data_IF_793275126833
#
_entry.id   IF_793275126833
#
_cell.length_a   1.000
_cell.length_b   1.000
_cell.length_c   1.000
_cell.angle_alpha   90.00
_cell.angle_beta   90.00
_cell.angle_gamma   90.00
#
_symmetry.space_group_name_H-M   'P 1'
#
loop_
_entity.id
_entity.type
_entity.pdbx_description
1 polymer ?
#
# COMPACT_ATOMS: atom_id res chain seq x y z
N UNK A 1 -16.57 -39.19 -54.99
CA UNK A 1 -16.28 -37.71 -54.37
C UNK A 1 -16.51 -38.11 -52.96
N UNK A 2 -15.58 -37.43 -51.91
CA UNK A 2 -15.18 -37.66 -51.14
C UNK A 2 -15.46 -35.95 -50.69
N UNK A 3 -17.01 -35.70 -49.88
CA UNK A 3 -16.84 -34.52 -49.38
C UNK A 3 -16.48 -33.69 -48.36
N UNK A 4 -15.46 -33.10 -47.65
CA UNK A 4 -14.77 -33.02 -46.67
C UNK A 4 -15.65 -31.90 -46.00
N UNK A 5 -16.06 -32.90 -44.46
CA UNK A 5 -16.89 -31.72 -43.41
C UNK A 5 -15.60 -31.13 -42.71
N UNK A 6 -16.00 -29.65 -43.11
CA UNK A 6 -14.89 -28.63 -41.90
C UNK A 6 -15.08 -28.26 -41.11
N UNK A 7 -14.88 -29.11 -39.50
CA UNK A 7 -15.58 -28.63 -38.23
C UNK A 7 -14.51 -27.30 -37.73
N UNK A 8 -15.61 -25.92 -37.86
CA UNK A 8 -15.47 -25.34 -37.39
C UNK A 8 -15.11 -25.25 -35.89
N UNK A 9 -14.26 -25.44 -35.44
CA UNK A 9 -14.11 -25.21 -34.01
C UNK A 9 -13.99 -24.01 -33.96
N UNK A 10 -15.33 -23.26 -33.35
CA UNK A 10 -15.60 -21.88 -32.54
C UNK A 10 -14.62 -22.48 -31.21
N UNK A 11 -13.46 -21.49 -31.35
CA UNK A 11 -12.31 -21.43 -29.82
C UNK A 11 -13.10 -20.41 -28.92
N UNK A 12 -13.89 -20.40 -28.19
CA UNK A 12 -14.07 -19.66 -27.07
C UNK A 12 -13.35 -19.51 -26.09
N UNK A 13 -12.59 -17.94 -26.71
CA UNK A 13 -11.54 -17.50 -26.06
C UNK A 13 -12.35 -16.98 -25.23
N UNK A 14 -12.71 -17.54 -23.73
CA UNK A 14 -13.18 -16.67 -22.57
C UNK A 14 -11.97 -15.36 -22.05
N UNK A 15 -12.39 -14.29 -22.84
CA UNK A 15 -12.15 -12.91 -21.85
C UNK A 15 -12.17 -13.00 -20.58
N UNK A 16 -11.46 -13.69 -19.68
CA UNK A 16 -11.32 -13.34 -18.13
C UNK A 16 -11.20 -11.89 -17.63
N UNK A 17 -11.66 -11.09 -17.97
CA UNK A 17 -11.73 -9.44 -18.33
C UNK A 17 -12.53 -8.83 -17.33
N UNK A 18 -12.59 -9.28 -16.04
CA UNK A 18 -13.09 -8.28 -14.88
C UNK A 18 -12.47 -8.88 -13.80
N UNK A 19 -11.69 -7.79 -13.22
CA UNK A 19 -10.22 -8.40 -11.71
C UNK A 19 -11.26 -7.70 -10.68
N UNK A 20 -12.87 -7.05 -10.99
CA UNK A 20 -13.63 -6.54 -10.23
C UNK A 20 -15.32 -7.18 -10.56
N UNK A 21 -16.05 -7.44 -9.71
CA UNK A 21 -17.69 -7.68 -10.04
C UNK A 21 -18.19 -6.14 -10.58
N UNK A 22 -19.38 -6.19 -10.96
CA UNK A 22 -20.22 -5.23 -11.13
C UNK A 22 -21.00 -4.54 -9.85
N UNK A 23 -21.03 -5.97 -8.92
CA UNK A 23 -21.90 -5.63 -7.56
C UNK A 23 -21.22 -5.04 -6.60
N UNK A 24 -19.63 -4.21 -6.92
CA UNK A 24 -19.08 -4.12 -5.43
C UNK A 24 -19.51 -2.55 -4.67
N UNK A 25 -19.51 -2.79 -3.34
CA UNK A 25 -20.03 -1.76 -2.72
C UNK A 25 -18.76 -1.43 -1.91
N UNK A 26 -19.03 -0.12 -1.74
CA UNK A 26 -17.79 0.84 -1.07
C UNK A 26 -18.16 1.79 0.08
N UNK A 27 -18.36 1.41 1.44
CA UNK A 27 -18.85 1.88 2.43
C UNK A 27 -17.63 2.49 3.05
N UNK A 28 -17.97 3.81 3.20
CA UNK A 28 -17.40 5.07 4.54
C UNK A 28 -17.37 4.08 5.99
N UNK A 29 -16.49 4.40 6.44
CA UNK A 29 -15.79 3.66 8.12
C UNK A 29 -16.12 4.85 8.84
N UNK A 30 -16.48 4.56 9.99
CA UNK A 30 -16.91 5.26 11.35
C UNK A 30 -15.76 6.04 11.82
N UNK A 31 -14.86 5.63 11.52
CA UNK A 31 -12.95 5.98 12.01
C UNK A 31 -12.93 7.55 11.64
N UNK A 32 -13.10 7.80 10.36
CA UNK A 32 -12.92 9.02 9.73
C UNK A 32 -13.20 9.90 10.44
N UNK A 33 -12.42 11.25 9.79
CA UNK A 33 -12.40 12.73 10.66
C UNK A 33 -11.96 13.30 10.06
N UNK A 34 -11.98 14.50 10.06
CA UNK A 34 -10.73 16.10 9.56
C UNK A 34 -9.43 15.73 9.30
N UNK A 35 -9.06 14.45 10.07
CA UNK A 35 -7.45 14.31 10.40
C UNK A 35 -7.46 12.63 9.18
N UNK A 36 -6.20 12.64 8.55
CA UNK A 36 -5.95 11.41 8.04
C UNK A 36 -5.49 10.19 8.53
N UNK A 37 -6.77 9.02 7.64
CA UNK A 37 -6.75 7.87 8.05
C UNK A 37 -6.46 7.01 6.57
N UNK A 38 -5.33 6.06 6.55
CA UNK A 38 -5.00 5.58 5.44
C UNK A 38 -4.14 4.51 5.32
N UNK A 39 -3.76 3.78 4.42
CA UNK A 39 -2.93 2.78 3.96
C UNK A 39 -3.17 1.37 5.09
N UNK A 40 -4.64 1.21 4.98
CA UNK A 40 -5.43 0.00 5.86
C UNK A 40 -4.86 -1.68 5.34
N UNK A 41 -4.35 -2.41 6.37
CA UNK A 41 -3.92 -3.69 5.76
C UNK A 41 -4.07 -4.72 6.86
N UNK A 42 -4.95 -6.07 6.54
CA UNK A 42 -5.21 -6.86 7.41
C UNK A 42 -4.34 -7.74 7.55
N UNK A 43 -3.90 -8.10 8.86
CA UNK A 43 -3.21 -9.66 8.86
C UNK A 43 -3.45 -10.14 10.51
N UNK A 44 -3.75 -11.57 9.70
CA UNK A 44 -4.47 -12.04 11.09
C UNK A 44 -5.73 -11.82 11.69
N UNK A 45 -5.67 -11.38 12.62
CA UNK A 45 -7.32 -10.85 13.44
C UNK A 45 -6.98 -9.03 13.82
N UNK A 46 -6.06 -8.65 13.03
CA UNK A 46 -6.04 -7.25 13.03
C UNK A 46 -5.53 -6.53 11.90
N UNK A 47 -6.26 -5.58 11.99
CA UNK A 47 -6.08 -4.26 10.72
C UNK A 47 -5.17 -3.43 11.40
N UNK A 48 -4.12 -2.97 10.90
CA UNK A 48 -3.44 -2.08 11.03
C UNK A 48 -3.47 -0.82 9.93
N UNK A 49 -3.56 0.35 10.23
CA UNK A 49 -3.29 1.70 9.42
C UNK A 49 -2.70 3.04 9.64
N UNK A 50 -2.44 3.75 8.98
CA UNK A 50 -1.73 5.22 9.44
C UNK A 50 -2.47 6.25 9.95
N UNK A 51 -2.33 7.28 10.46
CA UNK A 51 -3.39 8.10 11.31
C UNK A 51 -1.85 9.32 11.87
N UNK A 52 -2.57 10.82 11.52
CA UNK A 52 -1.71 11.81 12.53
C UNK A 52 -1.30 11.12 13.92
N UNK A 53 -0.10 11.71 14.30
CA UNK A 53 0.33 11.66 15.50
C UNK A 53 -0.47 13.18 16.18
N UNK A 54 -1.69 12.36 17.39
CA UNK A 54 -2.12 13.47 17.90
C UNK A 54 -2.31 14.03 19.36
N UNK A 55 -2.06 15.19 19.97
CA UNK A 55 -1.92 15.65 21.23
C UNK A 55 -2.92 14.56 21.98
N UNK A 56 -2.99 14.72 23.96
CA UNK A 56 -3.78 14.31 24.39
C UNK A 56 -5.32 14.73 24.11
N UNK A 57 -5.42 15.95 23.57
CA UNK A 57 -6.86 16.66 23.14
C UNK A 57 -7.04 16.62 21.83
N UNK A 58 -6.77 15.36 20.74
CA UNK A 58 -7.00 15.33 19.74
C UNK A 58 -5.93 15.83 18.40
N UNK A 59 -5.24 16.92 19.01
CA UNK A 59 -5.14 18.13 18.21
C UNK A 59 -3.65 17.51 17.23
N UNK A 60 -3.28 17.55 15.83
CA UNK A 60 -2.37 16.72 14.87
C UNK A 60 -0.90 17.59 15.70
N UNK A 61 -0.04 16.96 15.52
CA UNK A 61 1.59 17.13 15.54
C UNK A 61 1.98 17.27 14.51
N UNK A 62 2.93 18.30 14.26
CA UNK A 62 3.24 18.54 12.50
C UNK A 62 4.88 19.00 13.14
N UNK A 63 5.67 18.86 12.23
CA UNK A 63 7.30 19.09 12.39
C UNK A 63 7.28 20.30 12.12
N UNK A 64 8.95 20.80 11.76
CA UNK A 64 9.07 22.44 12.15
C UNK A 64 8.86 22.79 11.18
N UNK A 65 8.20 21.94 9.39
CA UNK A 65 7.74 22.83 8.04
C UNK A 65 6.73 22.64 8.13
N UNK A 66 6.10 22.47 9.39
CA UNK A 66 4.61 22.43 8.98
C UNK A 66 3.69 21.30 8.76
N UNK A 67 4.13 20.24 8.22
CA UNK A 67 4.34 18.91 7.69
C UNK A 67 3.58 17.75 9.34
N UNK A 68 2.46 17.08 8.94
CA UNK A 68 1.81 16.72 9.67
C UNK A 68 2.56 15.36 10.27
N UNK A 69 2.89 14.94 10.86
CA UNK A 69 3.23 13.92 11.92
C UNK A 69 2.47 12.26 11.63
N UNK A 70 2.91 11.40 10.68
CA UNK A 70 1.95 10.31 11.11
C UNK A 70 2.24 9.02 11.88
N UNK A 71 1.54 8.36 12.41
CA UNK A 71 2.01 7.27 12.92
C UNK A 71 1.12 5.59 12.99
N UNK A 72 1.54 4.43 12.94
CA UNK A 72 0.16 3.24 13.15
C UNK A 72 0.06 3.19 13.83
N UNK A 73 -1.32 2.74 13.50
CA UNK A 73 -2.53 1.91 15.18
C UNK A 73 -2.81 0.73 14.41
N UNK A 74 -3.18 -0.19 15.64
CA UNK A 74 -3.83 -1.25 14.82
C UNK A 74 -5.07 -1.40 16.06
N UNK A 75 -5.81 -2.42 15.69
CA UNK A 75 -7.25 -2.49 15.82
C UNK A 75 -7.47 -3.97 15.85
N UNK A 76 -8.72 -4.71 16.31
CA UNK A 76 -9.39 -6.12 16.12
C UNK A 76 -10.17 -6.14 14.57
N UNK A 77 -9.61 -6.89 14.09
CA UNK A 77 -10.36 -6.86 12.93
C UNK A 77 -12.30 -7.75 13.21
N UNK A 78 -12.48 -6.67 11.95
CA UNK A 78 -14.26 -7.05 12.26
C UNK A 78 -14.87 -7.74 11.00
N UNK A 79 -15.97 -8.22 11.27
CA UNK A 79 -16.73 -8.86 9.95
C UNK A 79 -17.34 -7.75 9.14
N UNK A 80 -17.61 -6.72 9.58
CA UNK A 80 -17.82 -5.53 8.96
C UNK A 80 -17.17 -4.67 8.36
N UNK A 81 -15.81 -4.96 8.43
CA UNK A 81 -14.67 -3.73 8.22
C UNK A 81 -14.50 -2.68 8.50
N UNK A 82 -15.52 -2.32 9.92
CA UNK A 82 -15.39 -1.34 10.87
C UNK A 82 -14.18 -1.46 11.65
N UNK A 83 -13.42 -0.32 12.06
CA UNK A 83 -12.27 0.02 12.32
C UNK A 83 -12.85 0.45 13.88
N UNK A 84 -12.52 -0.23 15.23
CA UNK A 84 -12.19 0.24 16.56
C UNK A 84 -12.07 -0.41 17.35
N UNK A 85 -11.52 0.27 18.57
CA UNK A 85 -10.58 0.31 20.24
C UNK A 85 -9.38 0.38 19.44
N UNK A 86 -8.98 1.08 18.55
CA UNK A 86 -7.43 1.30 18.02
C UNK A 86 -6.13 1.80 19.11
N UNK A 87 -4.93 1.48 19.01
CA UNK A 87 -3.81 1.76 19.45
C UNK A 87 -2.86 2.05 18.74
N UNK A 88 -1.95 2.80 19.32
CA UNK A 88 -0.72 2.96 18.55
C UNK A 88 0.14 1.31 18.51
N UNK A 89 1.02 1.26 17.92
CA UNK A 89 1.44 0.30 17.79
C UNK A 89 2.93 0.37 18.34
N UNK A 90 3.03 1.31 18.44
CA UNK A 90 4.54 1.65 19.17
C UNK A 90 4.38 3.33 20.30
N UNK A 91 4.64 2.69 20.88
CA UNK A 91 4.71 4.05 22.12
C UNK A 91 5.77 5.19 22.01
N UNK A 92 4.92 6.07 21.22
CA UNK A 92 5.96 7.36 20.96
C UNK A 92 6.75 8.29 21.98
N UNK A 93 6.34 7.73 23.21
CA UNK A 93 8.02 7.93 24.31
C UNK A 93 9.37 7.26 23.35
N UNK A 94 8.95 7.37 22.27
CA UNK A 94 10.47 6.10 22.40
C UNK A 94 11.21 6.82 20.97
N UNK A 95 10.33 8.16 20.84
CA UNK A 95 10.82 8.98 20.22
C UNK A 95 10.85 8.60 18.41
N UNK A 96 10.15 7.50 17.96
CA UNK A 96 9.84 7.05 16.80
C UNK A 96 8.41 7.62 15.58
N UNK A 97 8.97 8.94 15.04
CA UNK A 97 7.80 9.44 14.50
C UNK A 97 7.63 9.07 12.56
N UNK A 98 6.69 9.34 12.05
CA UNK A 98 6.35 9.35 10.47
C UNK A 98 6.38 8.26 10.50
N UNK A 99 6.21 6.75 10.97
CA UNK A 99 5.57 5.38 10.52
C UNK A 99 4.25 5.44 9.84
N UNK A 100 4.28 5.28 8.84
CA UNK A 100 3.01 4.62 7.80
C UNK A 100 3.10 3.75 7.11
N UNK A 101 2.51 3.21 6.24
CA UNK A 101 1.91 2.71 4.83
C UNK A 101 3.01 1.10 5.19
N UNK A 102 2.62 0.36 5.66
CA UNK A 102 3.08 -1.03 6.52
C UNK A 102 2.92 -2.10 5.47
N UNK A 103 3.35 -3.32 5.63
CA UNK A 103 3.00 -4.49 5.18
C UNK A 103 3.76 -5.70 5.73
N UNK A 104 3.19 -6.39 5.92
CA UNK A 104 3.42 -7.32 6.95
C UNK A 104 4.11 -9.16 6.37
N UNK A 105 4.88 -9.93 7.41
CA UNK A 105 4.93 -11.32 6.82
C UNK A 105 3.92 -12.23 7.41
N UNK A 106 3.61 -13.15 6.41
CA UNK A 106 2.18 -13.62 6.36
C UNK A 106 1.93 -13.96 7.91
N UNK A 107 2.83 -14.54 8.67
CA UNK A 107 2.87 -14.69 10.16
C UNK A 107 2.90 -13.43 11.32
N UNK A 108 2.84 -12.31 10.51
CA UNK A 108 2.85 -11.10 11.43
C UNK A 108 3.90 -10.69 12.16
N UNK A 109 5.19 -11.73 11.95
CA UNK A 109 6.29 -11.80 12.87
C UNK A 109 6.92 -10.27 11.89
N UNK A 110 7.12 -10.16 11.13
CA UNK A 110 7.74 -8.96 10.31
C UNK A 110 6.79 -8.21 9.89
N UNK A 111 7.20 -6.73 10.30
CA UNK A 111 6.87 -5.38 9.61
C UNK A 111 7.78 -4.45 8.71
N UNK A 112 7.36 -4.39 7.12
CA UNK A 112 8.19 -3.11 6.58
C UNK A 112 7.49 -2.47 6.59
N UNK A 113 8.00 -0.71 6.69
CA UNK A 113 7.17 0.36 6.86
C UNK A 113 7.75 1.64 6.23
N UNK A 114 7.21 3.02 6.10
CA UNK A 114 7.92 3.75 5.71
C UNK A 114 8.18 4.53 6.68
N UNK A 115 9.43 5.43 6.29
CA UNK A 115 9.64 6.22 8.27
C UNK A 115 10.71 7.21 6.84
N UNK A 116 11.12 8.04 7.66
CA UNK A 116 12.07 9.35 7.45
C UNK A 116 12.96 8.77 7.78
N UNK A 117 14.21 8.98 7.06
CA UNK A 117 15.96 8.82 8.03
C UNK A 117 15.66 10.18 8.77
N UNK A 118 16.59 8.67 9.54
CA UNK A 118 16.70 8.92 11.65
C UNK A 118 18.46 9.69 11.41
N UNK A 119 18.58 10.88 11.20
CA UNK A 119 19.88 11.54 11.42
C UNK A 119 20.61 10.72 12.80
N UNK A 120 21.60 10.63 13.30
CA UNK A 120 22.17 10.16 14.39
C UNK A 120 22.52 11.27 15.46
N UNK A 121 21.13 11.81 15.42
CA UNK A 121 21.30 13.07 16.67
C UNK A 121 19.55 13.67 17.14
N UNK A 122 20.11 12.90 18.52
CA UNK A 122 18.66 13.46 19.21
C UNK A 122 17.28 14.28 18.39
N UNK A 123 16.45 13.53 17.81
CA UNK A 123 15.13 13.59 17.59
C UNK A 123 14.31 13.94 18.80
N UNK A 124 14.88 15.08 19.57
CA UNK A 124 13.70 15.93 20.93
C UNK A 124 12.81 16.45 19.93
N UNK A 125 11.25 15.78 19.86
CA UNK A 125 10.18 16.73 19.58
C UNK A 125 10.05 17.99 19.61
N UNK A 126 10.73 18.95 19.50
CA UNK A 126 11.31 20.56 18.96
C UNK A 126 12.44 20.47 18.24
N UNK A 127 12.40 20.57 17.08
CA UNK A 127 13.46 20.74 15.82
C UNK A 127 13.60 19.64 14.83
N UNK A 128 12.16 18.64 14.82
CA UNK A 128 12.58 17.36 13.46
C UNK A 128 12.71 17.79 12.36
N UNK A 129 13.71 17.55 11.88
CA UNK A 129 13.83 17.88 10.59
C UNK A 129 13.16 16.16 9.62
N UNK A 130 12.45 16.40 8.54
CA UNK A 130 12.05 15.23 7.77
C UNK A 130 13.05 15.45 6.40
N UNK A 131 13.77 14.00 6.72
CA UNK A 131 14.57 13.47 6.04
C UNK A 131 13.65 13.08 4.81
N UNK A 132 15.15 12.41 3.48
CA UNK A 132 14.13 11.30 2.71
C UNK A 132 13.54 10.34 3.10
N UNK A 133 12.45 9.81 2.70
CA UNK A 133 11.65 8.56 2.82
C UNK A 133 12.66 7.73 3.02
N UNK A 134 12.60 6.42 3.89
CA UNK A 134 13.08 5.08 3.85
C UNK A 134 12.21 4.01 4.47
N UNK A 135 12.79 2.67 4.02
CA UNK A 135 11.49 1.69 4.41
C UNK A 135 12.84 1.08 5.71
N UNK A 136 11.98 0.74 6.57
CA UNK A 136 12.32 -0.04 7.62
C UNK A 136 11.50 -1.03 8.12
N UNK A 137 12.55 -2.19 8.35
CA UNK A 137 11.92 -3.34 9.29
C UNK A 137 11.85 -4.02 10.62
N UNK A 138 10.92 -4.11 11.03
CA UNK A 138 11.02 -4.36 12.56
C UNK A 138 10.09 -6.09 12.36
N UNK A 139 10.53 -6.65 13.55
CA UNK A 139 10.42 -7.84 14.01
C UNK A 139 9.28 -7.20 15.27
N UNK A 140 8.38 -8.34 15.39
CA UNK A 140 7.43 -8.62 16.83
C UNK A 140 7.54 -9.60 17.83
N UNK A 141 8.20 -9.18 19.03
CA UNK A 141 8.55 -9.75 20.40
C UNK A 141 7.36 -10.41 20.98
N UNK A 142 6.58 -11.20 21.43
CA UNK A 142 5.53 -11.70 21.95
C UNK A 142 6.17 -10.60 23.85
N UNK A 143 4.82 -10.40 24.18
CA UNK A 143 4.75 -9.31 25.07
C UNK A 143 5.84 -8.12 25.27
N UNK A 144 6.71 -7.91 24.26
CA UNK A 144 7.23 -6.52 23.56
C UNK A 144 6.66 -5.50 23.35
N UNK A 145 6.12 -6.42 22.05
CA UNK A 145 5.90 -5.59 21.06
C UNK A 145 6.86 -5.51 19.50
N UNK A 146 6.89 -4.33 18.74
CA UNK A 146 7.50 -4.42 17.51
C UNK A 146 9.25 -4.06 18.47
N UNK A 147 10.17 -4.43 17.69
CA UNK A 147 11.22 -4.13 18.29
C UNK A 147 12.40 -4.05 16.89
N UNK A 148 13.71 -4.60 16.88
CA UNK A 148 14.53 -4.46 16.11
C UNK A 148 14.45 -3.66 14.36
N UNK A 149 13.99 -2.56 14.85
CA UNK A 149 14.02 -1.70 13.47
C UNK A 149 15.04 -1.29 13.13
N UNK A 150 15.37 -1.82 11.37
CA UNK A 150 16.57 -1.72 10.94
C UNK A 150 15.78 -0.81 9.40
N UNK A 151 16.99 0.21 9.00
CA UNK A 151 16.69 0.69 7.34
C UNK A 151 17.10 -0.61 6.27
N UNK A 152 16.39 -0.69 5.77
CA UNK A 152 17.36 -1.54 4.64
C UNK A 152 18.25 -1.46 4.00
N UNK A 153 19.04 -2.31 3.69
CA UNK A 153 20.38 -1.94 3.27
C UNK A 153 20.59 -1.08 1.93
N UNK A 154 19.68 -1.55 1.32
CA UNK A 154 19.41 -0.39 -0.33
C UNK A 154 19.07 0.73 0.03
N UNK A 155 18.21 1.04 1.18
CA UNK A 155 17.64 2.38 0.66
C UNK A 155 18.90 3.37 1.37
N UNK A 156 19.21 4.21 -0.09
CA UNK A 156 20.35 5.07 -0.28
C UNK A 156 19.91 6.41 0.64
N UNK A 157 20.89 7.76 1.13
CA UNK A 157 20.55 8.74 1.81
C UNK A 157 19.80 10.02 1.09
N UNK A 158 20.13 9.73 0.25
CA UNK A 158 19.65 10.87 -1.16
C UNK A 158 18.89 11.03 -1.71
N UNK A 159 18.00 9.53 -1.64
CA UNK A 159 16.98 9.05 -2.30
C UNK A 159 15.63 8.83 -1.67
N UNK A 160 14.50 8.68 -2.22
CA UNK A 160 13.41 8.42 -1.36
C UNK A 160 12.91 6.70 -1.52
N UNK A 161 12.77 6.40 -0.23
CA UNK A 161 12.44 4.53 -0.16
C UNK A 161 11.05 4.36 0.49
N UNK A 162 10.03 4.09 -0.04
CA UNK A 162 8.28 3.93 0.54
C UNK A 162 7.40 2.94 0.17
N UNK A 163 6.16 3.05 0.62
CA UNK A 163 5.19 2.26 0.46
C UNK A 163 5.34 0.73 0.32
N UNK A 164 6.35 0.23 1.12
CA UNK A 164 6.11 -1.20 0.76
C UNK A 164 5.15 -2.03 0.59
N UNK A 165 5.34 -3.59 -0.57
CA UNK A 165 4.53 -4.60 -0.36
C UNK A 165 4.97 -5.90 -0.57
N UNK A 166 4.87 -6.48 0.28
CA UNK A 166 5.60 -8.51 0.23
C UNK A 166 4.55 -8.71 -0.26
N UNK A 167 4.89 -9.52 -1.33
CA UNK A 167 4.27 -11.00 -1.78
C UNK A 167 3.73 -11.67 -1.08
N UNK A 168 2.91 -12.85 -1.61
CA UNK A 168 1.66 -13.44 -0.63
C UNK A 168 2.65 -14.39 -0.02
N UNK A 169 3.80 -15.05 -0.76
CA UNK A 169 4.89 -16.05 -0.36
C UNK A 169 6.33 -15.67 0.35
N UNK A 170 6.10 -14.29 1.01
CA UNK A 170 7.34 -13.19 1.49
C UNK A 170 8.43 -13.21 0.73
N UNK A 171 8.72 -14.16 -0.43
CA UNK A 171 9.75 -13.81 -0.87
C UNK A 171 10.30 -12.61 -2.11
N UNK A 172 9.35 -11.67 -2.29
CA UNK A 172 9.63 -10.45 -3.05
C UNK A 172 9.50 -9.04 -2.27
N UNK A 173 9.64 -7.91 -2.29
CA UNK A 173 9.26 -6.87 -1.76
C UNK A 173 9.31 -6.03 -2.94
N UNK A 174 7.99 -5.56 -3.14
CA UNK A 174 7.90 -3.98 -4.08
C UNK A 174 8.15 -3.08 -3.03
N UNK A 175 7.95 -1.94 -3.86
CA UNK A 175 8.29 -0.13 -3.46
C UNK A 175 8.61 0.39 -4.25
N UNK A 176 8.41 2.07 -3.76
CA UNK A 176 8.84 2.84 -4.58
C UNK A 176 9.69 3.60 -3.89
N UNK A 177 10.33 3.94 -5.39
CA UNK A 177 11.41 5.04 -4.80
C UNK A 177 11.64 5.93 -5.99
N UNK A 178 12.77 7.15 -6.23
CA UNK A 178 12.62 7.92 -7.02
C UNK A 178 14.49 8.31 -6.91
N UNK A 179 15.52 6.50 -7.40
CA UNK A 179 16.65 6.79 -7.63
C UNK A 179 16.78 6.91 -9.37
N UNK A 180 17.92 6.86 -9.79
CA UNK A 180 18.55 7.33 -11.20
C UNK A 180 18.22 6.04 -11.87
N UNK A 181 16.81 6.81 -12.94
CA UNK A 181 16.44 5.87 -13.64
C UNK A 181 14.88 5.82 -13.49
N UNK A 182 14.06 6.61 -12.40
CA UNK A 182 12.89 7.19 -12.46
C UNK A 182 12.67 7.68 -13.32
N UNK A 183 11.66 6.94 -13.71
CA UNK A 183 10.29 7.90 -15.36
C UNK A 183 9.66 9.17 -14.80
N UNK A 184 8.79 8.88 -13.57
CA UNK A 184 8.26 10.12 -13.17
C UNK A 184 8.66 10.31 -11.83
N UNK A 185 7.80 11.03 -10.73
CA UNK A 185 7.96 11.08 -9.47
C UNK A 185 8.57 10.26 -8.96
N UNK A 186 7.84 9.22 -8.75
CA UNK A 186 8.26 7.87 -8.43
C UNK A 186 8.09 6.51 -9.15
N UNK A 187 8.66 5.33 -9.21
CA UNK A 187 8.64 4.36 -9.82
C UNK A 187 8.21 3.20 -8.96
N UNK A 188 8.03 2.22 -9.59
CA UNK A 188 7.66 0.83 -8.64
C UNK A 188 9.24 -0.16 -8.88
N UNK A 189 9.94 -0.61 -7.77
CA UNK A 189 10.96 -1.14 -8.24
C UNK A 189 10.34 -2.71 -6.91
N UNK A 190 11.20 -3.78 -7.34
CA UNK A 190 11.30 -4.82 -6.23
C UNK A 190 13.08 -5.55 -5.82
N UNK A 191 12.65 -6.28 -4.57
CA UNK A 191 14.12 -7.11 -4.76
C UNK A 191 13.22 -8.28 -4.06
N UNK A 192 14.10 -9.26 -4.36
CA UNK A 192 14.08 -10.92 -3.07
C UNK A 192 14.25 -10.15 -1.80
N UNK A 193 13.64 -11.40 -1.19
CA UNK A 193 13.60 -11.18 0.20
C UNK A 193 14.38 -12.71 0.46
N UNK A 194 15.28 -12.60 1.91
CA UNK A 194 15.25 -14.00 2.30
C UNK A 194 15.45 -13.76 3.58
N UNK A 195 15.05 -14.78 4.39
CA UNK A 195 14.65 -14.45 5.83
C UNK A 195 14.17 -13.66 5.98
N UNK A 196 13.99 -12.65 5.72
CA UNK A 196 13.30 -10.86 6.04
C UNK A 196 14.87 -10.03 6.37
N UNK A 197 15.69 -10.55 6.09
CA UNK A 197 17.53 -10.35 6.65
C UNK A 197 18.61 -10.21 5.67
N UNK A 198 18.02 -10.69 4.29
CA UNK A 198 18.55 -10.30 3.20
C UNK A 198 17.95 -9.99 1.61
N UNK A 199 18.77 -9.35 0.95
CA UNK A 199 17.79 -9.03 0.10
C UNK A 199 18.45 -8.68 -1.08
N UNK A 200 17.98 -9.15 -2.18
CA UNK A 200 18.47 -9.11 -3.73
C UNK A 200 19.05 -8.16 -4.05
N UNK A 201 18.98 -7.63 -5.35
CA UNK A 201 18.95 -6.60 -6.18
C UNK A 201 18.10 -5.69 -6.30
N UNK A 202 18.47 -4.29 -6.51
CA UNK A 202 16.87 -3.40 -6.69
C UNK A 202 16.86 -3.34 -8.10
N UNK A 203 15.61 -4.21 -8.27
CA UNK A 203 14.99 -4.45 -10.14
C UNK A 203 13.65 -3.29 -10.13
N UNK A 204 14.08 -2.37 -11.38
CA UNK A 204 12.80 -1.77 -11.99
C UNK A 204 11.23 -2.49 -12.08
N UNK A 205 10.76 -2.34 -12.06
CA UNK A 205 9.31 -3.29 -12.56
C UNK A 205 9.01 -2.99 -14.33
N UNK A 206 10.00 -1.89 -15.15
CA UNK A 206 10.07 -2.13 -16.50
C UNK A 206 9.12 -0.80 -17.14
N UNK A 207 8.82 -0.50 -17.96
CA UNK A 207 8.55 0.59 -18.71
C UNK A 207 6.73 0.09 -19.21
N UNK A 208 6.60 -1.05 -18.98
CA UNK A 208 4.74 -1.24 -19.22
C UNK A 208 4.20 -0.58 -17.55
N UNK A 209 4.79 -1.17 -16.27
CA UNK A 209 4.25 -0.82 -15.07
C UNK A 209 4.47 0.43 -14.58
N UNK A 210 5.65 1.09 -14.77
CA UNK A 210 6.22 2.60 -14.77
C UNK A 210 5.85 3.13 -15.68
N UNK A 211 5.99 4.65 -15.65
CA UNK A 211 5.63 5.53 -16.35
C UNK A 211 5.85 6.23 -16.44
N UNK A 212 5.62 7.58 -17.11
CA UNK A 212 6.07 8.92 -16.70
C UNK A 212 5.44 10.17 -15.77
N UNK A 213 4.25 8.78 -14.72
CA UNK A 213 3.79 9.40 -14.20
C UNK A 213 3.61 9.01 -12.54
N UNK A 214 2.87 9.30 -11.07
CA UNK A 214 3.67 9.04 -10.30
C UNK A 214 3.04 7.57 -10.10
N UNK A 215 4.25 6.57 -9.63
CA UNK A 215 3.24 5.25 -9.10
C UNK A 215 3.66 5.41 -7.64
N UNK A 216 2.42 5.08 -6.67
CA UNK A 216 2.31 4.90 -5.36
C UNK A 216 1.64 3.87 -4.83
N UNK A 217 1.82 3.09 -3.61
CA UNK A 217 0.98 2.26 -2.62
C UNK A 217 1.05 0.47 -3.67
N UNK A 218 1.70 0.02 -3.80
CA UNK A 218 2.01 -1.16 -4.43
C UNK A 218 1.14 -1.98 -3.18
N UNK A 219 0.16 -3.03 -3.82
CA UNK A 219 -0.29 -4.58 -3.09
C UNK A 219 -0.33 -5.55 -3.81
N UNK A 220 0.17 -6.80 -3.61
CA UNK A 220 0.27 -8.18 -3.96
C UNK A 220 -0.86 -8.98 -3.12
N UNK A 221 -1.88 -9.45 -4.51
CA UNK A 221 -2.94 -9.95 -4.01
C UNK A 221 -2.37 -11.43 -3.35
N UNK A 222 -3.58 -12.22 -2.88
CA UNK A 222 -3.45 -13.80 -3.00
C UNK A 222 -3.07 -14.44 -4.25
N UNK A 223 -4.22 -14.10 -5.24
CA UNK A 223 -4.04 -14.66 -6.64
C UNK A 223 -2.84 -13.50 -7.48
N UNK A 224 -1.95 -13.38 -7.38
CA UNK A 224 -0.27 -13.17 -7.51
C UNK A 224 -0.86 -11.52 -9.18
N UNK A 225 -2.09 -10.88 -7.97
CA UNK A 225 -1.98 -9.47 -9.11
C UNK A 225 -1.11 -8.17 -8.32
N UNK A 226 -0.82 -7.74 -9.04
CA UNK A 226 -0.36 -6.20 -8.70
C UNK A 226 -0.92 -4.91 -8.80
N UNK A 227 -1.73 -4.53 -7.60
CA UNK A 227 -2.55 -3.21 -7.42
C UNK A 227 -1.11 -2.26 -7.10
N UNK A 228 -1.85 -0.88 -7.83
CA UNK A 228 -0.24 0.19 -7.23
C UNK A 228 -1.92 1.24 -7.54
N UNK A 229 -1.44 2.39 -6.86
CA UNK A 229 -2.29 3.95 -7.04
C UNK A 229 -0.66 4.40 -8.06
N UNK A 230 -1.76 5.07 -9.24
CA UNK A 230 -1.07 6.22 -10.61
C UNK A 230 -2.08 7.09 -10.43
N UNK A 231 -1.37 8.28 -10.87
CA UNK A 231 -2.03 9.77 -11.77
C UNK A 231 -2.10 9.34 -13.31
N UNK A 232 -1.73 8.37 -13.96
CA UNK A 232 -1.45 7.93 -15.25
C UNK A 232 -3.26 8.29 -15.73
N UNK A 233 -2.85 8.22 -17.19
CA UNK A 233 -3.72 8.58 -17.96
C UNK A 233 -4.79 7.43 -18.28
N UNK A 234 -5.88 7.29 -18.16
CA UNK A 234 -7.19 6.62 -18.27
C UNK A 234 -7.52 6.47 -16.72
N UNK A 235 -7.05 6.86 -15.83
CA UNK A 235 -8.22 6.66 -14.70
C UNK A 235 -9.77 7.78 -14.64
N UNK A 236 -10.18 7.27 -13.28
CA UNK A 236 -11.44 8.13 -13.16
C UNK A 236 -11.15 9.53 -12.25
N UNK A 237 -10.00 9.35 -11.32
CA UNK A 237 -10.05 10.84 -10.82
C UNK A 237 -9.09 11.21 -10.83
N UNK A 238 -8.12 11.81 -9.93
CA UNK A 238 -6.76 12.54 -9.95
C UNK A 238 -5.74 11.47 -9.28
N UNK A 239 -6.19 10.37 -7.99
CA UNK A 239 -4.94 9.19 -8.36
C UNK A 239 -6.07 8.13 -8.64
N UNK A 240 -5.72 7.28 -9.30
CA UNK A 240 -6.08 5.76 -9.52
C UNK A 240 -6.01 4.80 -9.13
N UNK A 241 -6.50 3.48 -8.53
CA UNK A 241 -6.26 2.22 -8.21
C UNK A 241 -5.94 1.57 -9.89
N UNK A 242 -4.84 0.90 -10.33
CA UNK A 242 -4.42 0.14 -11.14
C UNK A 242 -4.13 -1.62 -10.70
N UNK A 243 -4.49 -2.30 -11.70
CA UNK A 243 -3.98 -3.84 -11.43
C UNK A 243 -3.54 -4.22 -12.60
N UNK A 244 -2.70 -5.36 -12.48
CA UNK A 244 -1.49 -5.82 -13.49
C UNK A 244 -1.52 -7.12 -13.20
N UNK A 245 -1.60 -7.82 -14.22
CA UNK A 245 -1.68 -9.25 -13.56
C UNK A 245 0.08 -10.14 -13.99
N UNK A 246 0.54 -10.32 -12.68
CA UNK A 246 1.81 -10.56 -12.64
C UNK A 246 2.25 -12.11 -12.99
N UNK A 247 0.95 -13.34 -13.35
CA UNK A 247 1.19 -14.58 -14.12
C UNK A 247 0.74 -14.53 -15.61
N UNK A 248 0.82 -13.17 -15.88
CA UNK A 248 -0.14 -13.23 -17.59
C UNK A 248 1.08 -13.25 -18.36
N UNK A 249 1.00 -14.29 -19.53
CA UNK A 249 2.26 -14.47 -20.54
C UNK A 249 1.77 -13.26 -22.06
N UNK A 250 0.86 -12.47 -21.32
CA UNK A 250 0.42 -11.50 -22.43
C UNK A 250 1.56 -10.54 -22.40
N UNK A 251 2.48 -10.49 -22.99
CA UNK A 251 3.47 -9.60 -23.67
C UNK A 251 3.31 -7.94 -23.99
N UNK A 252 1.79 -7.72 -24.40
CA UNK A 252 1.07 -6.40 -24.86
C UNK A 252 0.31 -6.35 -23.53
N UNK A 253 -0.03 -7.23 -22.20
CA UNK A 253 -0.81 -6.69 -21.38
C UNK A 253 -0.20 -5.17 -20.59
N UNK A 254 -1.24 -4.57 -20.38
CA UNK A 254 -1.25 -3.18 -19.73
C UNK A 254 -1.83 -2.81 -18.41
N UNK A 255 -1.40 -2.00 -17.14
CA UNK A 255 -1.91 -2.10 -16.17
C UNK A 255 -3.31 -1.36 -16.77
N UNK A 256 -4.01 -1.81 -15.80
CA UNK A 256 -5.91 -1.62 -15.56
C UNK A 256 -6.44 -1.00 -15.56
N UNK A 257 -6.38 0.61 -15.30
CA UNK A 257 -7.56 1.02 -14.01
C UNK A 257 -9.17 0.53 -13.54
N UNK A 258 -9.18 0.18 -12.09
CA UNK A 258 -10.19 -0.35 -11.23
C UNK A 258 -11.28 0.77 -11.78
N UNK A 259 -12.92 -0.24 -11.95
CA UNK A 259 -14.04 0.34 -12.53
C UNK A 259 -14.39 1.43 -11.12
N UNK A 260 -15.47 1.97 -11.34
CA UNK A 260 -16.19 2.39 -10.16
C UNK A 260 -17.11 1.28 -9.83
N UNK A 261 -16.82 1.33 -8.18
CA UNK A 261 -17.08 2.32 -7.15
C UNK A 261 -15.70 2.42 -6.19
N UNK A 262 -14.42 1.43 -6.64
CA UNK A 262 -13.23 1.25 -6.23
C UNK A 262 -12.56 2.71 -6.68
N UNK A 263 -12.45 3.48 -7.87
CA UNK A 263 -12.15 4.08 -8.45
C UNK A 263 -13.44 5.34 -8.31
N UNK A 264 -12.83 6.63 -7.99
CA UNK A 264 -14.10 7.91 -8.13
C UNK A 264 -13.76 9.07 -9.59
N UNK A 265 -14.15 9.94 -8.85
CA UNK A 265 -13.79 11.49 -9.04
C UNK A 265 -13.03 11.86 -8.60
N UNK A 266 -12.05 11.37 -6.79
CA UNK A 266 -11.35 12.06 -6.29
C UNK A 266 -9.75 11.82 -6.32
N UNK A 267 -9.10 11.46 -5.59
CA UNK A 267 -7.93 10.51 -4.88
C UNK A 267 -8.08 9.38 -4.35
N UNK A 268 -8.22 7.95 -5.11
CA UNK A 268 -8.17 6.98 -4.75
C UNK A 268 -6.82 6.34 -4.91
N UNK A 269 -6.41 6.02 -3.33
CA UNK A 269 -5.33 5.28 -3.56
C UNK A 269 -4.98 4.17 -2.15
N UNK A 270 -3.83 2.82 -1.95
CA UNK A 270 -3.77 2.36 -1.18
C UNK A 270 -4.80 1.14 -1.43
N UNK A 271 -4.80 0.61 -2.46
CA UNK A 271 -5.61 -0.64 -2.13
C UNK A 271 -4.96 -1.75 -1.01
N UNK A 272 -5.97 -2.75 -0.63
CA UNK A 272 -5.94 -3.82 -0.35
C UNK A 272 -6.80 -5.08 -0.09
N UNK A 273 -6.57 -6.11 -0.68
CA UNK A 273 -7.96 -7.15 -0.87
C UNK A 273 -7.48 -8.28 0.23
N UNK A 274 -8.24 -8.26 0.38
CA UNK A 274 -8.62 -10.01 1.87
C UNK A 274 -8.06 -11.05 0.73
N UNK A 275 -7.36 -11.84 1.62
CA UNK A 275 -7.25 -13.62 1.03
C UNK A 275 -8.53 -14.14 0.84
N UNK A 276 -9.64 -13.47 1.23
CA UNK A 276 -11.05 -14.33 0.79
C UNK A 276 -11.28 -13.68 -1.18
N UNK A 277 -10.28 -12.55 -1.61
CA UNK A 277 -10.51 -12.05 -3.09
C UNK A 277 -11.81 -11.14 -2.99
N UNK A 278 -12.63 -10.72 -1.95
CA UNK A 278 -13.81 -10.40 -2.37
C UNK A 278 -13.97 -8.88 -1.58
N UNK A 279 -13.43 -9.07 -0.14
CA UNK A 279 -13.30 -8.04 0.81
C UNK A 279 -11.69 -7.16 0.94
N UNK A 280 -11.91 -5.95 1.14
CA UNK A 280 -10.65 -4.87 1.93
C UNK A 280 -10.82 -4.11 1.58
N UNK A 281 -9.81 -2.69 1.99
CA UNK A 281 -9.56 -1.79 2.28
C UNK A 281 -9.20 -0.51 1.09
N UNK A 282 -9.40 0.65 0.90
CA UNK A 282 -9.08 1.45 0.48
C UNK A 282 -9.39 3.04 1.07
N UNK A 283 -7.85 4.11 0.74
CA UNK A 283 -7.92 5.37 1.12
C UNK A 283 -8.41 5.87 -0.34
N UNK A 284 -9.05 7.24 0.32
CA UNK A 284 -9.65 7.58 -0.62
C UNK A 284 -9.98 9.42 -0.12
N UNK A 285 -10.13 10.02 -1.48
CA UNK A 285 -10.40 11.85 -0.66
C UNK A 285 -11.52 12.18 -1.63
N UNK A 286 -12.37 10.98 -1.87
CA UNK A 286 -13.41 11.23 -2.75
C UNK A 286 -14.62 12.01 -2.26
N UNK A 287 -15.16 12.57 -2.91
CA UNK A 287 -16.69 13.98 -2.30
C UNK A 287 -17.53 13.35 -1.59
N UNK A 288 -18.22 13.97 -0.20
CA UNK A 288 -18.40 13.59 0.45
C UNK A 288 -17.97 12.64 1.54
N UNK A 289 -16.19 12.51 1.69
CA UNK A 289 -15.39 11.93 2.82
C UNK A 289 -16.15 13.23 4.63
N UNK A 290 -15.30 12.64 5.27
CA UNK A 290 -15.27 13.69 6.69
C UNK A 290 -13.77 14.54 6.30
N UNK A 291 -13.02 14.41 5.59
CA UNK A 291 -11.94 15.64 5.83
C UNK A 291 -10.66 15.16 4.89
N UNK A 292 -9.45 14.64 5.45
CA UNK A 292 -8.15 14.39 4.78
C UNK A 292 -8.45 13.19 4.22
N UNK A 293 -7.76 12.76 4.37
CA UNK A 293 -7.52 11.29 3.92
C UNK A 293 -8.54 10.18 4.75
N UNK A 294 -9.75 9.40 4.14
CA UNK A 294 -10.32 8.35 4.60
C UNK A 294 -10.23 7.05 4.07
N UNK A 295 -10.10 6.32 5.37
CA UNK A 295 -10.57 4.85 4.96
C UNK A 295 -11.89 4.20 4.66
N UNK A 296 -12.60 3.62 3.62
CA UNK A 296 -13.36 2.63 3.01
C UNK A 296 -13.14 1.43 2.63
N UNK A 297 -13.97 0.86 3.39
CA UNK A 297 -14.36 -0.98 3.33
C UNK A 297 -14.92 -1.36 1.96
N UNK A 298 -14.65 -2.19 1.44
CA UNK A 298 -14.97 -3.00 -0.22
C UNK A 298 -16.02 -3.75 0.28
N UNK A 299 -16.88 -4.58 -0.34
CA UNK A 299 -17.18 -5.62 -0.31
C UNK A 299 -17.32 -6.69 -2.03
N UNK A 300 -17.56 -7.76 -2.31
CA UNK A 300 -18.05 -7.98 -3.70
C UNK A 300 -16.97 -7.66 -4.59
N UNK A 301 -16.21 -7.57 -4.42
CA UNK A 301 -14.69 -7.43 -5.07
C UNK A 301 -14.53 -8.59 -6.07
#
# INVERSE_FOLDING_TARGET
MKTKFTLLIVLLSFTFGFSQSEDVEVKKLKINSELDHFAARVVGDKVFFSHNLTTKRGRPIKDKYDGFIYIMYEAPLSDDGEIKDEQPIVKTELGRFNMSSATFSKDGRYMYFTTNQIDKGDNKLKGVETYNLQIQRAEYEEGKGWTNFETLPFCEVDHNYAHPALSPDGTTLYFIADVKGTKGKSDLYKVSVSNHKTYGEVTSLGETINSSRTEIFPFVSADNKLYFTSDRRGGKGGLDIYVYDLDSDDAEQEPKSLEEPINSRGDDFSFFLNEDLTTGYISSRRLKGEGGDDLYYFEKF
#
